data_IF_786044079160
#
_entry.id   IF_786044079160
#
_cell.length_a   1.000
_cell.length_b   1.000
_cell.length_c   1.000
_cell.angle_alpha   90.00
_cell.angle_beta   90.00
_cell.angle_gamma   90.00
#
_symmetry.space_group_name_H-M   'P 1'
#
loop_
_entity.id
_entity.type
_entity.pdbx_description
1 polymer ?
#
# COMPACT_ATOMS: atom_id res chain seq x y z
N UNK A 1 -22.38 -0.15 4.33
CA UNK A 1 -20.96 0.17 3.83
C UNK A 1 -20.05 -0.19 4.93
N UNK A 2 -19.44 -1.36 5.61
CA UNK A 2 -18.59 -1.70 6.53
C UNK A 2 -17.77 -0.61 6.57
N UNK A 3 -16.54 0.25 7.56
CA UNK A 3 -15.92 0.94 7.44
C UNK A 3 -14.07 0.38 6.74
N UNK A 4 -13.86 -0.50 6.86
CA UNK A 4 -13.25 -1.31 6.08
C UNK A 4 -13.16 -1.31 4.58
N UNK A 5 -14.96 -1.55 4.01
CA UNK A 5 -14.92 -1.72 2.72
C UNK A 5 -14.65 -0.36 1.94
N UNK A 6 -15.03 0.97 3.20
CA UNK A 6 -14.91 2.03 2.57
C UNK A 6 -13.78 2.58 2.65
N UNK A 7 -13.23 2.67 3.36
CA UNK A 7 -11.41 2.53 3.80
C UNK A 7 -10.31 2.33 2.38
N UNK A 8 -10.87 0.81 2.27
CA UNK A 8 -10.22 0.28 0.62
C UNK A 8 -10.88 0.84 -0.51
N UNK A 9 -11.81 1.36 -0.59
CA UNK A 9 -12.05 1.75 -1.95
C UNK A 9 -11.44 3.02 -1.96
N UNK A 10 -11.58 3.86 -1.19
CA UNK A 10 -11.04 5.55 -1.17
C UNK A 10 -9.61 4.98 -1.54
N UNK A 11 -8.65 4.39 -0.97
CA UNK A 11 -7.62 3.85 -0.99
C UNK A 11 -7.39 3.78 -2.35
N UNK A 12 -8.09 2.62 -3.05
CA UNK A 12 -8.02 2.19 -4.36
C UNK A 12 -7.88 3.10 -5.26
N UNK A 13 -9.00 3.77 -5.27
CA UNK A 13 -9.69 5.40 -5.94
C UNK A 13 -8.42 6.29 -6.22
N UNK A 14 -7.55 6.43 -4.76
CA UNK A 14 -6.61 7.20 -5.31
C UNK A 14 -5.58 6.53 -5.74
N UNK A 15 -5.67 5.63 -5.54
CA UNK A 15 -3.85 4.57 -6.35
C UNK A 15 -4.53 4.65 -7.75
N UNK A 16 -5.51 4.52 -8.31
CA UNK A 16 -6.00 4.34 -9.68
C UNK A 16 -5.77 5.73 -10.53
N UNK A 17 -6.07 6.49 -9.58
CA UNK A 17 -5.83 8.18 -10.45
C UNK A 17 -4.73 8.05 -11.00
N UNK A 18 -5.55 8.44 -12.59
CA UNK A 18 -3.95 8.93 -13.12
C UNK A 18 -4.02 10.30 -13.25
N UNK A 19 -2.30 10.47 -13.12
CA UNK A 19 -1.52 12.23 -12.92
C UNK A 19 -0.75 11.93 -13.95
N UNK A 20 -0.53 13.65 -14.19
CA UNK A 20 0.37 14.61 -15.41
C UNK A 20 1.65 14.77 -14.07
N UNK A 21 2.57 14.32 -14.94
CA UNK A 21 4.09 14.83 -14.35
C UNK A 21 4.69 15.04 -15.48
N UNK A 22 4.41 17.04 -14.98
CA UNK A 22 5.01 17.52 -16.36
C UNK A 22 6.64 17.62 -16.29
N UNK A 23 7.07 18.21 -17.65
CA UNK A 23 8.33 18.64 -17.66
C UNK A 23 9.70 17.14 -17.20
N UNK A 24 9.29 16.48 -17.13
CA UNK A 24 10.22 14.90 -16.91
C UNK A 24 11.11 15.01 -18.03
N UNK A 25 12.89 15.29 -17.17
CA UNK A 25 14.36 15.52 -18.01
C UNK A 25 14.59 13.81 -17.46
N UNK A 26 14.93 12.91 -19.16
CA UNK A 26 15.50 12.00 -18.55
C UNK A 26 16.81 12.29 -19.97
N UNK A 27 17.51 12.63 -19.48
CA UNK A 27 19.26 13.11 -19.82
C UNK A 27 19.63 11.95 -20.35
N UNK A 28 20.01 10.81 -19.57
CA UNK A 28 20.27 9.12 -20.15
C UNK A 28 20.18 9.19 -21.86
N UNK A 29 18.93 9.68 -22.47
CA UNK A 29 18.17 9.39 -23.75
C UNK A 29 17.87 10.80 -24.30
N UNK A 30 18.35 12.29 -23.84
CA UNK A 30 18.20 13.20 -24.09
C UNK A 30 16.40 13.54 -24.63
N UNK A 31 15.80 13.07 -23.75
CA UNK A 31 14.32 13.45 -23.60
C UNK A 31 13.40 14.23 -22.55
N UNK A 32 12.74 15.38 -22.95
CA UNK A 32 12.01 16.12 -22.07
C UNK A 32 10.30 15.41 -22.48
N UNK A 33 9.84 15.29 -21.46
CA UNK A 33 7.97 14.46 -21.76
C UNK A 33 7.67 15.05 -20.41
N UNK A 34 6.36 14.91 -20.66
CA UNK A 34 5.42 14.90 -19.95
C UNK A 34 4.45 13.61 -19.79
N UNK A 35 4.48 12.99 -18.23
CA UNK A 35 3.79 11.17 -18.49
C UNK A 35 2.58 11.47 -17.50
N UNK A 36 1.51 10.71 -18.24
CA UNK A 36 0.42 10.51 -17.58
C UNK A 36 0.25 9.00 -17.24
N UNK A 37 0.51 8.70 -15.94
CA UNK A 37 1.12 7.79 -15.05
C UNK A 37 -0.05 7.44 -14.21
N UNK A 38 -0.46 6.26 -13.48
CA UNK A 38 -1.32 6.04 -12.37
C UNK A 38 -0.36 5.94 -10.76
N UNK A 39 -1.13 6.65 -9.66
CA UNK A 39 -0.41 6.48 -8.67
C UNK A 39 0.20 5.02 -8.40
N UNK A 40 -0.71 4.13 -8.62
CA UNK A 40 -0.30 2.12 -8.36
C UNK A 40 0.98 1.87 -9.23
N UNK A 41 1.12 2.72 -10.57
CA UNK A 41 2.19 2.14 -11.41
C UNK A 41 3.33 2.72 -10.88
N UNK A 42 3.81 3.76 -11.21
CA UNK A 42 4.63 4.30 -10.04
C UNK A 42 5.26 3.89 -8.77
N UNK A 43 4.21 4.17 -8.04
CA UNK A 43 4.15 3.40 -6.80
C UNK A 43 5.05 1.77 -6.50
N UNK A 44 4.74 1.02 -7.46
CA UNK A 44 4.90 -0.68 -8.06
C UNK A 44 6.28 -0.27 -8.31
N UNK A 45 6.61 0.16 -9.30
CA UNK A 45 7.85 0.48 -9.65
C UNK A 45 8.78 0.49 -9.18
N UNK A 46 8.88 1.88 -8.47
CA UNK A 46 9.53 2.49 -7.74
C UNK A 46 10.08 1.10 -6.30
N UNK A 47 9.21 0.62 -5.85
CA UNK A 47 8.85 -0.93 -5.09
C UNK A 47 9.61 -1.63 -5.50
N UNK A 48 9.64 -1.97 -6.46
CA UNK A 48 10.16 -3.51 -7.39
C UNK A 48 12.03 -2.55 -7.79
N UNK A 49 12.14 -1.60 -7.95
CA UNK A 49 13.66 -1.13 -8.22
C UNK A 49 14.08 -1.10 -6.84
N UNK A 50 13.87 -0.70 -5.83
CA UNK A 50 14.17 -0.50 -4.77
C UNK A 50 14.72 -1.93 -3.86
N UNK A 51 13.77 -2.76 -4.01
CA UNK A 51 14.09 -4.38 -3.59
C UNK A 51 15.42 -5.23 -4.55
N UNK A 52 15.11 -5.24 -5.78
CA UNK A 52 15.65 -5.75 -6.87
C UNK A 52 17.23 -6.09 -7.48
N UNK A 53 18.17 -7.07 -7.44
CA UNK A 53 18.73 -6.09 -8.05
C UNK A 53 18.68 -6.45 -9.72
N UNK A 54 19.49 -5.95 -10.34
CA UNK A 54 19.27 -5.47 -11.95
C UNK A 54 18.80 -6.63 -13.00
N UNK A 55 19.18 -8.01 -12.72
CA UNK A 55 18.55 -9.42 -13.11
C UNK A 55 17.23 -9.42 -13.06
N UNK A 56 16.20 -8.75 -12.23
CA UNK A 56 15.30 -9.09 -11.71
C UNK A 56 13.84 -8.06 -12.54
N UNK A 57 14.71 -7.06 -12.71
CA UNK A 57 14.06 -6.11 -13.77
C UNK A 57 13.00 -5.95 -15.01
N UNK A 58 13.07 -7.36 -15.35
CA UNK A 58 12.56 -7.54 -17.16
C UNK A 58 11.33 -7.07 -17.22
N UNK A 59 10.24 -7.37 -15.99
CA UNK A 59 9.09 -6.91 -15.68
C UNK A 59 8.40 -5.49 -15.28
N UNK A 60 9.78 -4.50 -14.42
CA UNK A 60 9.32 -3.38 -14.67
C UNK A 60 9.96 -2.79 -15.93
N UNK A 61 10.80 -3.08 -16.68
CA UNK A 61 10.85 -2.60 -18.41
C UNK A 61 9.85 -2.59 -19.22
N UNK A 62 9.23 -4.00 -19.08
CA UNK A 62 7.97 -3.76 -19.82
C UNK A 62 7.11 -3.01 -19.49
N UNK A 63 6.73 -2.73 -18.14
CA UNK A 63 5.82 -1.54 -17.31
C UNK A 63 6.03 -0.37 -18.21
N UNK A 64 7.58 -0.21 -17.73
CA UNK A 64 8.35 1.21 -18.41
C UNK A 64 7.92 1.55 -19.87
N UNK A 65 8.17 0.72 -20.32
CA UNK A 65 7.79 0.48 -21.92
C UNK A 65 6.49 0.76 -22.84
N UNK A 66 5.40 -0.36 -21.74
CA UNK A 66 4.14 0.08 -22.10
C UNK A 66 3.16 1.59 -21.61
N UNK A 67 4.15 2.06 -20.44
CA UNK A 67 3.93 3.83 -19.71
C UNK A 67 3.69 4.62 -21.00
N UNK A 68 5.50 4.40 -21.44
CA UNK A 68 5.73 5.40 -22.00
C UNK A 68 5.17 5.33 -23.58
N UNK A 69 4.45 4.29 -24.26
CA UNK A 69 3.68 3.93 -25.41
C UNK A 69 2.93 4.71 -25.13
N UNK A 70 2.21 4.57 -24.12
CA UNK A 70 0.67 5.22 -23.78
C UNK A 70 0.67 6.89 -24.06
N UNK A 71 1.95 7.11 -23.78
CA UNK A 71 2.09 8.60 -23.57
C UNK A 71 2.88 9.10 -25.11
N UNK A 72 2.58 8.35 -25.71
CA UNK A 72 2.88 8.32 -27.11
C UNK A 72 4.30 8.61 -27.41
N UNK A 73 5.32 8.43 -26.60
CA UNK A 73 6.69 8.06 -26.44
C UNK A 73 7.02 6.61 -27.23
N UNK A 74 7.86 6.68 -28.14
CA UNK A 74 8.29 5.19 -28.50
C UNK A 74 10.08 5.05 -27.57
N UNK A 75 9.77 4.28 -26.51
CA UNK A 75 10.57 3.80 -25.76
C UNK A 75 11.30 2.23 -25.78
N UNK A 76 12.69 2.24 -26.40
CA UNK A 76 13.30 0.79 -26.36
C UNK A 76 13.49 0.19 -25.36
N UNK A 77 13.91 -0.94 -25.23
CA UNK A 77 14.16 -1.80 -24.29
C UNK A 77 15.03 -1.61 -23.46
N UNK A 78 16.49 -1.19 -24.09
CA UNK A 78 17.64 -0.58 -23.80
C UNK A 78 17.39 0.85 -23.32
N UNK A 79 16.65 1.93 -23.33
CA UNK A 79 16.70 3.11 -23.31
C UNK A 79 15.88 3.05 -22.19
N UNK A 80 14.72 2.10 -22.22
CA UNK A 80 14.18 1.85 -20.36
C UNK A 80 15.59 1.67 -19.55
N UNK A 81 16.07 0.61 -19.72
CA UNK A 81 17.21 0.41 -18.70
C UNK A 81 18.19 1.46 -18.45
N UNK A 82 18.27 2.20 -19.78
CA UNK A 82 19.06 3.63 -19.21
C UNK A 82 18.42 3.98 -18.25
N UNK A 83 17.52 4.42 -18.85
CA UNK A 83 16.33 5.87 -17.62
C UNK A 83 16.21 5.50 -16.06
N UNK A 84 15.74 3.65 -15.57
CA UNK A 84 16.08 2.94 -14.32
C UNK A 84 15.72 4.36 -13.15
N UNK A 85 17.16 4.86 -13.24
CA UNK A 85 17.55 5.06 -12.06
C UNK A 85 16.59 6.68 -12.03
N UNK A 86 16.92 7.69 -13.37
CA UNK A 86 16.53 8.80 -13.30
C UNK A 86 14.87 8.55 -12.97
N UNK A 87 13.78 7.53 -13.58
CA UNK A 87 12.54 7.31 -13.46
C UNK A 87 12.71 6.87 -11.54
N UNK A 88 13.37 6.50 -11.39
CA UNK A 88 13.41 6.34 -9.54
C UNK A 88 13.60 7.43 -8.88
N UNK A 89 14.58 8.47 -9.38
CA UNK A 89 14.39 9.45 -8.53
C UNK A 89 13.31 10.82 -8.93
N UNK A 90 12.89 10.51 -10.06
CA UNK A 90 11.88 11.72 -10.36
C UNK A 90 10.58 11.02 -9.62
N UNK A 91 10.15 9.46 -9.44
CA UNK A 91 8.81 8.85 -8.97
C UNK A 91 9.33 9.17 -7.40
N UNK A 92 10.08 8.48 -7.24
CA UNK A 92 10.54 8.25 -5.64
C UNK A 92 10.81 9.14 -4.71
N UNK A 93 12.08 9.86 -4.99
CA UNK A 93 12.37 10.38 -4.20
C UNK A 93 10.96 12.37 -4.43
N UNK A 94 11.21 12.94 -5.25
CA UNK A 94 10.04 13.92 -5.65
C UNK A 94 9.03 13.62 -4.97
N UNK A 95 7.82 12.64 -6.16
CA UNK A 95 6.60 12.33 -6.24
C UNK A 95 5.93 11.53 -4.88
N UNK A 96 7.15 10.10 -5.01
CA UNK A 96 6.19 8.89 -3.63
C UNK A 96 6.59 10.10 -1.96
N UNK A 97 7.82 10.42 -1.68
CA UNK A 97 8.02 11.39 -0.70
C UNK A 97 6.95 12.52 -0.43
N UNK A 98 6.12 12.84 -1.25
CA UNK A 98 5.05 13.84 -1.05
C UNK A 98 4.06 13.41 -0.48
N UNK A 99 3.66 12.08 -1.53
CA UNK A 99 2.37 11.14 -1.19
C UNK A 99 2.21 10.47 0.31
N UNK A 100 4.01 10.18 0.52
CA UNK A 100 4.00 9.50 1.53
C UNK A 100 3.01 9.66 3.19
N UNK A 101 3.36 11.06 3.27
CA UNK A 101 1.90 11.51 4.58
C UNK A 101 0.69 10.33 4.06
N UNK A 102 0.17 10.79 3.26
CA UNK A 102 -1.01 9.82 2.18
C UNK A 102 -1.21 9.19 2.95
N UNK A 103 -0.56 7.92 1.51
CA UNK A 103 0.13 6.46 2.47
C UNK A 103 -0.22 6.19 3.22
N UNK A 104 0.11 6.63 4.30
CA UNK A 104 0.00 6.36 5.76
C UNK A 104 -1.33 6.73 6.31
N UNK A 105 -1.53 7.81 5.88
CA UNK A 105 -3.06 7.78 6.50
C UNK A 105 -4.23 6.78 5.36
N UNK A 106 -4.13 6.31 4.20
CA UNK A 106 -4.96 5.02 3.91
C UNK A 106 -4.75 3.89 4.33
N UNK A 107 -3.63 3.35 4.65
CA UNK A 107 -3.03 2.49 5.55
C UNK A 107 -3.36 2.73 6.81
N UNK A 108 -3.57 3.36 7.57
CA UNK A 108 -4.10 3.52 9.31
C UNK A 108 -5.10 3.33 9.10
N UNK A 109 -5.95 3.81 8.26
CA UNK A 109 -7.53 3.67 7.69
C UNK A 109 -8.29 2.60 7.74
N UNK A 110 -7.13 2.03 6.83
CA UNK A 110 -7.46 0.51 6.48
C UNK A 110 -7.34 -0.65 8.03
N UNK A 111 -6.22 -0.14 8.45
CA UNK A 111 -5.99 -0.89 10.03
C UNK A 111 -6.88 -0.58 11.07
N UNK A 112 -7.32 0.17 10.86
CA UNK A 112 -8.62 0.65 12.20
C UNK A 112 -10.08 -0.18 11.33
N UNK A 113 -10.26 -0.30 10.18
CA UNK A 113 -11.21 -0.66 9.42
C UNK A 113 -11.23 -2.14 9.96
N UNK A 114 -9.70 -2.69 9.63
CA UNK A 114 -9.75 -4.28 10.28
C UNK A 114 -10.57 -4.43 11.73
N UNK A 115 -9.52 -3.06 12.39
CA UNK A 115 -10.31 -3.56 13.50
C UNK A 115 -11.44 -3.61 14.33
N UNK A 116 -12.37 -2.52 13.40
CA UNK A 116 -13.62 -2.70 13.61
C UNK A 116 -14.74 -3.76 13.51
N UNK A 117 -13.92 -3.87 12.16
CA UNK A 117 -14.34 -5.21 11.26
C UNK A 117 -14.53 -6.35 12.31
N UNK A 118 -13.31 -6.88 12.69
CA UNK A 118 -13.12 -7.59 13.67
C UNK A 118 -13.65 -7.90 15.14
N UNK A 119 -13.81 -6.60 15.50
CA UNK A 119 -14.32 -5.97 16.89
C UNK A 119 -15.44 -6.74 17.49
N UNK A 120 -16.44 -6.88 17.02
CA UNK A 120 -18.03 -8.21 17.32
C UNK A 120 -17.64 -9.52 17.49
N UNK A 121 -16.57 -9.66 16.66
CA UNK A 121 -16.14 -11.64 16.73
C UNK A 121 -14.89 -11.28 18.05
N UNK A 122 -14.25 -10.23 18.45
CA UNK A 122 -13.44 -10.63 19.60
C UNK A 122 -14.06 -10.57 20.25
N UNK A 123 -15.10 -9.54 20.81
CA UNK A 123 -15.99 -9.25 21.98
C UNK A 123 -16.69 -10.68 22.29
N UNK A 124 -17.28 -11.63 21.41
CA UNK A 124 -18.13 -12.68 21.32
C UNK A 124 -17.07 -13.85 21.95
N UNK A 125 -15.79 -13.96 21.41
CA UNK A 125 -14.83 -15.05 21.65
C UNK A 125 -14.37 -15.13 23.03
N UNK A 126 -13.72 -13.74 23.07
CA UNK A 126 -13.21 -13.67 24.67
C UNK A 126 -13.88 -14.36 25.95
N UNK A 127 -13.43 -15.06 26.83
CA UNK A 127 -13.60 -15.88 27.69
C UNK A 127 -12.44 -15.53 29.01
N UNK A 128 -12.85 -15.46 30.37
CA UNK A 128 -12.16 -14.83 31.20
C UNK A 128 -12.52 -15.86 32.36
N UNK A 129 -11.23 -16.64 32.80
CA UNK A 129 -11.47 -18.15 33.78
C UNK A 129 -11.34 -17.91 34.34
N UNK A 130 -11.29 -16.27 35.19
CA UNK A 130 -11.22 -16.23 36.84
C UNK A 130 -11.15 -14.64 36.86
N UNK A 131 -11.30 -14.69 38.48
CA UNK A 131 -11.10 -13.27 38.69
C UNK A 131 -9.50 -12.83 39.15
N UNK A 132 -8.48 -13.83 39.30
CA UNK A 132 -7.78 -13.89 39.52
C UNK A 132 -6.31 -13.21 38.88
N UNK A 133 -5.08 -12.65 39.86
CA UNK A 133 -4.64 -11.52 39.25
C UNK A 133 -3.50 -12.38 38.82
N UNK A 134 -2.94 -12.20 37.40
CA UNK A 134 -2.93 -12.37 36.44
C UNK A 134 -4.63 -12.63 35.91
N UNK A 135 -5.21 -11.99 35.34
CA UNK A 135 -6.49 -12.46 34.86
C UNK A 135 -6.11 -13.51 33.56
N UNK A 136 -6.17 -15.33 33.11
CA UNK A 136 -6.21 -16.05 32.72
C UNK A 136 -7.38 -15.56 31.82
N UNK A 137 -7.36 -15.72 30.23
CA UNK A 137 -8.56 -15.26 29.58
C UNK A 137 -7.96 -16.57 28.09
N UNK A 138 -9.00 -16.95 27.72
CA UNK A 138 -9.03 -17.68 26.17
C UNK A 138 -9.66 -17.61 25.31
N UNK A 139 -9.86 -17.48 23.83
CA UNK A 139 -10.50 -17.45 23.27
C UNK A 139 -11.79 -18.76 22.80
N UNK A 140 -12.98 -18.63 22.33
CA UNK A 140 -13.79 -19.96 21.80
C UNK A 140 -13.61 -19.84 20.40
N UNK A 141 -13.75 -20.89 19.58
CA UNK A 141 -13.12 -20.91 17.92
C UNK A 141 -14.61 -21.27 17.22
N UNK A 142 -15.02 -20.30 16.30
CA UNK A 142 -15.69 -20.90 15.43
C UNK A 142 -15.81 -22.44 15.22
N UNK A 143 -16.41 -22.98 14.60
CA UNK A 143 -16.97 -24.20 14.19
C UNK A 143 -16.31 -25.05 13.43
N UNK A 144 -15.94 -23.75 12.02
CA UNK A 144 -14.99 -23.85 11.02
C UNK A 144 -13.46 -23.93 11.06
N UNK A 145 -12.85 -23.67 12.80
CA UNK A 145 -12.04 -23.33 12.91
C UNK A 145 -10.82 -24.94 13.44
N UNK A 146 -11.22 -25.63 12.93
CA UNK A 146 -11.13 -27.41 13.54
C UNK A 146 -9.26 -27.57 13.97
N UNK A 147 -8.77 -27.60 12.57
CA UNK A 147 -6.81 -27.45 13.14
C UNK A 147 -5.86 -26.71 13.94
N UNK A 148 -5.44 -27.48 14.53
CA UNK A 148 -4.32 -26.39 15.62
C UNK A 148 -3.74 -24.99 15.00
N UNK A 149 -3.43 -25.32 13.77
CA UNK A 149 -2.72 -24.17 12.79
C UNK A 149 -3.52 -22.96 13.08
N UNK A 150 -5.11 -23.17 12.21
CA UNK A 150 -6.32 -21.95 12.15
C UNK A 150 -6.15 -21.37 13.59
N UNK A 151 -6.67 -22.56 14.89
CA UNK A 151 -6.37 -21.91 16.02
C UNK A 151 -5.14 -20.95 16.57
N UNK A 152 -4.34 -21.24 16.11
CA UNK A 152 -3.03 -20.72 16.35
C UNK A 152 -3.18 -18.68 15.49
N UNK A 153 -3.65 -19.18 14.25
CA UNK A 153 -3.78 -18.35 13.77
C UNK A 153 -4.73 -17.09 14.00
N UNK A 154 -5.90 -18.05 14.60
CA UNK A 154 -7.43 -17.18 15.02
C UNK A 154 -6.98 -16.37 16.83
N UNK A 155 -6.18 -16.89 17.57
CA UNK A 155 -5.41 -16.51 18.59
C UNK A 155 -4.62 -15.35 18.04
N UNK A 156 -3.76 -15.31 17.17
CA UNK A 156 -2.99 -13.82 17.21
C UNK A 156 -3.62 -13.00 16.93
N UNK A 157 -4.53 -13.81 15.80
CA UNK A 157 -5.29 -12.56 15.07
C UNK A 157 -6.31 -11.94 16.51
N UNK A 158 -7.12 -12.35 17.26
CA UNK A 158 -8.14 -12.09 18.38
C UNK A 158 -7.12 -11.04 19.52
N UNK A 159 -5.55 -11.36 19.53
CA UNK A 159 -4.58 -10.98 20.37
C UNK A 159 -4.47 -9.44 19.96
N UNK A 160 -4.49 -9.24 18.37
CA UNK A 160 -3.90 -8.45 18.12
C UNK A 160 -4.89 -7.17 18.06
N UNK A 161 -6.23 -7.71 17.77
CA UNK A 161 -7.70 -7.23 18.15
C UNK A 161 -7.78 -6.05 19.60
N UNK A 162 -7.47 -7.37 20.32
CA UNK A 162 -7.58 -7.10 21.97
C UNK A 162 -6.24 -5.63 22.34
N UNK A 163 -5.40 -5.41 21.74
CA UNK A 163 -4.38 -4.67 22.04
C UNK A 163 -4.95 -3.27 21.53
N UNK A 164 -5.87 -3.23 20.14
CA UNK A 164 -6.24 -2.18 19.32
C UNK A 164 -5.04 -1.55 18.82
N UNK A 165 -5.20 -0.79 17.49
CA UNK A 165 -4.28 -0.30 16.69
C UNK A 165 -3.68 1.17 17.53
N UNK A 166 -2.06 1.07 17.40
CA UNK A 166 -1.40 2.19 18.32
C UNK A 166 -2.04 3.47 18.12
N UNK A 167 -1.83 3.69 16.36
CA UNK A 167 -2.18 5.02 15.84
C UNK A 167 -3.26 5.39 15.49
N UNK A 168 -3.64 6.31 16.82
CA UNK A 168 -4.91 6.86 16.47
C UNK A 168 -5.30 6.93 14.75
N UNK A 169 -6.58 7.17 14.54
CA UNK A 169 -6.77 8.06 12.95
C UNK A 169 -6.27 9.61 13.01
N UNK A 170 -5.92 9.70 11.94
CA UNK A 170 -5.36 10.65 11.77
C UNK A 170 -5.46 11.52 10.31
N UNK A 171 -5.83 12.55 9.68
CA UNK A 171 -6.04 12.74 8.49
C UNK A 171 -4.82 13.88 7.98
N UNK A 172 -4.05 13.79 7.06
CA UNK A 172 -3.29 14.67 6.27
C UNK A 172 -4.05 15.59 5.26
N UNK A 173 -3.22 16.94 5.52
CA UNK A 173 -4.05 17.78 4.46
C UNK A 173 -4.69 17.97 3.05
N UNK A 174 -5.42 18.48 2.43
CA UNK A 174 -5.41 17.50 1.17
C UNK A 174 -4.40 18.65 -0.27
N UNK A 175 -3.53 19.26 0.72
CA UNK A 175 -3.05 19.58 -0.87
C UNK A 175 -1.84 18.33 -1.24
N UNK A 176 -1.55 17.79 0.31
CA UNK A 176 -0.33 16.53 -0.10
C UNK A 176 -1.05 15.48 -0.56
N UNK A 177 -1.93 15.92 -0.99
CA UNK A 177 -3.12 14.11 -2.00
C UNK A 177 -3.29 14.61 -3.03
N UNK A 178 -3.09 16.20 -3.81
CA UNK A 178 -3.68 16.79 -5.31
C UNK A 178 -2.71 16.77 -5.82
N UNK A 179 -1.77 17.22 -5.41
CA UNK A 179 -0.53 17.45 -6.83
C UNK A 179 0.07 16.25 -7.28
N UNK A 180 0.22 15.65 -8.53
CA UNK A 180 0.67 14.33 -8.67
C UNK A 180 -0.41 13.22 -7.75
#
# INVERSE_FOLDING_TARGET
MNSLTHASKKFIDWLEKEVVVEKIWLPSINLETNLSIKRIEFIKICGNISKHNFSRLSGVLYELVKIFKRNRVDLKNEDALLILNEFYEWFHTNIFSYHSSAIAEFLNNIRWGIYEYLLPEFQQAIVFENNGHPRKYHYTYPNEVKNNFAKSCYWDLMNKIRSKPYMNKFQVTRYLKMRY
#
